data_IF_448093852351
#
_entry.id   IF_448093852351
#
_cell.length_a   1.000
_cell.length_b   1.000
_cell.length_c   1.000
_cell.angle_alpha   90.00
_cell.angle_beta   90.00
_cell.angle_gamma   90.00
#
_symmetry.space_group_name_H-M   'P 1'
#
loop_
_entity.id
_entity.type
_entity.pdbx_description
1 polymer ?
#
# COMPACT_ATOMS: atom_id res chain seq x y z
N UNK A 1 27.55 -13.80 19.24
CA UNK A 1 26.10 -14.22 19.33
C UNK A 1 25.51 -14.33 17.90
N UNK A 2 24.62 -15.65 17.78
CA UNK A 2 24.05 -15.53 16.74
C UNK A 2 22.86 -14.84 16.97
N UNK A 3 22.62 -13.57 15.73
CA UNK A 3 21.38 -12.64 15.57
C UNK A 3 19.87 -13.88 15.59
N UNK A 4 19.10 -13.22 16.62
CA UNK A 4 17.84 -13.79 16.70
C UNK A 4 17.24 -13.48 15.46
N UNK A 5 16.51 -14.43 14.71
CA UNK A 5 15.25 -13.95 13.55
C UNK A 5 14.23 -13.61 13.99
N UNK A 6 14.06 -12.24 13.59
CA UNK A 6 12.63 -11.40 14.12
C UNK A 6 11.47 -11.96 13.62
N UNK A 7 11.87 -12.77 12.08
CA UNK A 7 10.52 -13.21 11.46
C UNK A 7 9.88 -14.92 12.48
N UNK A 8 11.18 -15.77 12.57
CA UNK A 8 10.70 -16.65 13.26
C UNK A 8 10.37 -16.34 14.25
N UNK A 9 11.04 -15.74 15.20
CA UNK A 9 10.88 -14.95 16.65
C UNK A 9 9.12 -14.52 16.64
N UNK A 10 8.74 -13.99 16.13
CA UNK A 10 7.16 -13.12 15.38
C UNK A 10 6.16 -14.76 15.19
N UNK A 11 6.34 -15.03 14.71
CA UNK A 11 5.79 -16.48 14.21
C UNK A 11 5.53 -17.17 15.12
N UNK A 12 6.58 -17.30 16.42
CA UNK A 12 6.17 -17.99 17.48
C UNK A 12 5.63 -17.79 18.59
N UNK A 13 5.80 -16.20 18.58
CA UNK A 13 5.36 -15.30 19.30
C UNK A 13 6.39 -15.44 20.43
N UNK A 14 7.70 -15.44 20.30
CA UNK A 14 8.19 -15.33 21.38
C UNK A 14 8.69 -14.20 22.20
N UNK A 15 8.36 -14.33 23.79
CA UNK A 15 8.07 -13.42 24.60
C UNK A 15 9.64 -11.70 24.35
N UNK A 16 10.17 -12.40 23.97
CA UNK A 16 11.98 -11.30 23.72
C UNK A 16 10.50 -10.19 22.47
N UNK A 17 9.99 -10.80 21.61
CA UNK A 17 9.79 -10.12 20.68
C UNK A 17 8.48 -9.25 21.01
N UNK A 18 7.49 -10.13 22.46
CA UNK A 18 6.30 -9.50 22.55
C UNK A 18 6.51 -7.91 22.76
N UNK A 19 6.97 -7.20 23.30
CA UNK A 19 6.52 -6.04 23.28
C UNK A 19 6.51 -4.78 22.16
N UNK A 20 7.04 -5.27 21.12
CA UNK A 20 7.06 -4.45 19.76
C UNK A 20 5.85 -4.78 18.82
N UNK A 21 4.77 -5.47 19.20
CA UNK A 21 3.97 -5.89 18.43
C UNK A 21 2.06 -5.82 19.64
N UNK A 22 1.46 -5.49 19.45
CA UNK A 22 0.12 -5.16 20.10
C UNK A 22 -0.18 -6.51 20.08
N UNK A 23 -0.26 -7.06 18.67
CA UNK A 23 -1.78 -8.19 18.87
C UNK A 23 -1.15 -9.02 18.68
N UNK A 24 -1.14 -10.39 19.32
CA UNK A 24 -0.34 -11.97 18.82
C UNK A 24 -0.71 -12.48 17.68
N UNK A 25 0.26 -13.29 16.75
CA UNK A 25 -0.32 -13.59 15.61
C UNK A 25 -0.81 -15.36 15.80
N UNK A 26 -0.50 -15.80 17.25
CA UNK A 26 -1.05 -16.38 17.84
C UNK A 26 -2.53 -16.74 18.42
N UNK A 27 -3.57 -17.01 18.39
CA UNK A 27 -4.93 -16.75 18.78
C UNK A 27 -5.27 -15.10 18.86
N UNK A 28 -5.55 -14.64 17.43
CA UNK A 28 -5.46 -13.02 17.06
C UNK A 28 -7.02 -12.60 18.12
N UNK A 29 -7.00 -11.87 19.12
CA UNK A 29 -8.35 -11.27 19.55
C UNK A 29 -8.77 -10.52 18.54
N UNK A 30 -9.40 -10.17 17.64
CA UNK A 30 -9.70 -10.18 16.77
C UNK A 30 -10.75 -8.63 17.01
N UNK A 31 -11.80 -9.38 18.28
CA UNK A 31 -12.52 -8.71 18.89
C UNK A 31 -12.32 -7.42 19.40
N UNK A 32 -10.98 -7.17 20.01
CA UNK A 32 -10.30 -6.51 20.66
C UNK A 32 -9.63 -5.46 19.70
N UNK A 33 -9.14 -5.55 18.76
CA UNK A 33 -8.57 -5.14 17.44
C UNK A 33 -9.73 -4.50 16.86
N UNK A 34 -11.14 -4.71 17.05
CA UNK A 34 -12.49 -4.37 16.64
C UNK A 34 -12.65 -2.96 17.42
N UNK A 35 -12.99 -3.15 18.87
CA UNK A 35 -12.97 -2.55 19.99
C UNK A 35 -12.45 -1.36 20.68
N UNK A 36 -10.71 -1.45 19.73
CA UNK A 36 -10.24 -0.10 19.50
C UNK A 36 -10.60 0.38 18.31
N UNK A 37 -10.62 -0.39 17.13
CA UNK A 37 -10.65 0.46 16.43
C UNK A 37 -11.94 1.13 16.30
N UNK A 38 -13.27 0.82 16.64
CA UNK A 38 -14.32 2.00 16.36
C UNK A 38 -14.12 3.13 17.63
N UNK A 39 -12.83 3.03 18.26
CA UNK A 39 -12.65 4.90 19.18
C UNK A 39 -12.18 5.53 17.77
N UNK A 40 -11.64 5.13 16.46
CA UNK A 40 -10.93 5.92 15.41
C UNK A 40 -11.63 7.04 14.77
N UNK A 41 -11.91 8.18 15.11
CA UNK A 41 -12.07 9.31 13.55
C UNK A 41 -12.06 9.11 12.42
N UNK A 42 -12.36 8.62 12.03
CA UNK A 42 -12.42 8.61 10.35
C UNK A 42 -13.44 8.89 8.84
N UNK A 43 -13.09 9.76 8.76
CA UNK A 43 -14.30 9.79 7.58
C UNK A 43 -14.57 8.69 6.60
N UNK A 44 -15.56 8.15 6.74
CA UNK A 44 -15.61 6.83 6.27
C UNK A 44 -16.84 7.39 4.63
N UNK A 45 -17.13 8.09 4.87
CA UNK A 45 -17.95 8.39 3.53
C UNK A 45 -16.90 9.23 2.33
N UNK A 46 -15.92 9.76 2.67
CA UNK A 46 -14.87 10.13 2.26
C UNK A 46 -14.10 9.14 1.36
N UNK A 47 -13.83 8.23 2.27
CA UNK A 47 -12.97 6.93 1.61
C UNK A 47 -13.90 6.16 0.37
N UNK A 48 -15.22 6.12 1.09
CA UNK A 48 -16.26 5.27 0.07
C UNK A 48 -16.10 6.24 -1.12
N UNK A 49 -16.68 7.47 -1.24
CA UNK A 49 -16.40 8.49 -2.20
C UNK A 49 -15.56 8.26 -3.67
N UNK A 50 -14.22 8.20 -2.71
CA UNK A 50 -12.83 7.99 -3.77
C UNK A 50 -12.92 7.14 -4.02
N UNK A 51 -12.94 6.07 -3.59
CA UNK A 51 -12.88 4.67 -4.10
C UNK A 51 -13.75 4.77 -5.28
N UNK A 52 -14.93 4.87 -4.75
CA UNK A 52 -16.50 4.47 -5.81
C UNK A 52 -15.65 5.27 -7.69
N UNK A 53 -15.19 6.84 -7.09
CA UNK A 53 -14.82 7.74 -8.10
C UNK A 53 -13.83 6.92 -9.03
N UNK A 54 -12.77 6.16 -7.99
CA UNK A 54 -11.54 5.15 -8.72
C UNK A 54 -11.95 3.64 -9.22
N UNK A 55 -13.26 3.36 -9.23
CA UNK A 55 -14.00 2.51 -10.06
C UNK A 55 -14.97 3.08 -11.20
N UNK A 56 -15.06 4.11 -11.29
CA UNK A 56 -15.89 4.77 -12.58
C UNK A 56 -15.74 3.53 -14.16
N UNK A 57 -16.77 3.51 -14.42
CA UNK A 57 -16.72 2.92 -15.61
C UNK A 57 -16.08 1.72 -15.56
N UNK A 58 -16.06 0.49 -14.65
CA UNK A 58 -15.61 -0.59 -14.39
C UNK A 58 -17.21 -1.19 -13.58
N UNK A 59 -17.55 -2.32 -14.48
CA UNK A 59 -18.77 -3.15 -13.67
C UNK A 59 -18.14 -3.80 -12.91
N UNK A 60 -19.37 -3.07 -11.42
CA UNK A 60 -18.87 -4.30 -10.39
C UNK A 60 -19.68 -5.58 -10.06
N UNK A 61 -18.39 -6.52 -9.77
CA UNK A 61 -19.40 -7.81 -9.18
C UNK A 61 -20.45 -7.38 -7.69
N UNK A 62 -21.17 -8.10 -7.44
CA UNK A 62 -22.20 -8.22 -6.61
C UNK A 62 -21.57 -7.79 -5.26
N UNK A 63 -20.08 -8.60 -5.03
CA UNK A 63 -19.46 -9.28 -3.91
C UNK A 63 -19.23 -7.86 -3.37
N UNK A 64 -18.17 -7.05 -4.88
CA UNK A 64 -17.54 -5.47 -4.42
C UNK A 64 -18.37 -4.64 -4.18
N UNK A 65 -19.42 -4.42 -5.12
CA UNK A 65 -20.25 -3.70 -4.61
C UNK A 65 -21.15 -3.05 -3.48
N UNK A 66 -21.41 -4.67 -2.76
CA UNK A 66 -21.91 -4.91 -1.05
C UNK A 66 -20.44 -4.02 -0.23
N UNK A 67 -19.30 -4.61 -0.80
CA UNK A 67 -18.34 -4.36 0.11
C UNK A 67 -17.83 -2.64 -0.02
N UNK A 68 -17.92 -1.81 -1.18
CA UNK A 68 -17.74 -0.42 -1.10
C UNK A 68 -18.93 0.22 -0.37
N UNK A 69 -20.59 -0.48 -0.84
CA UNK A 69 -21.85 0.02 -0.24
C UNK A 69 -21.39 0.51 1.75
N UNK A 70 -21.02 -0.94 1.90
CA UNK A 70 -20.76 -1.47 3.29
C UNK A 70 -19.20 -0.14 3.99
N UNK A 71 -18.43 0.13 3.28
CA UNK A 71 -17.36 1.10 3.79
C UNK A 71 -17.61 2.56 4.75
N UNK A 72 -19.17 2.78 4.12
CA UNK A 72 -19.52 4.34 5.03
C UNK A 72 -20.01 3.69 6.28
N UNK A 73 -20.72 2.37 6.48
CA UNK A 73 -20.96 1.72 7.78
C UNK A 73 -20.08 1.92 8.89
N UNK A 74 -20.58 1.92 9.95
CA UNK A 74 -19.72 2.31 11.19
C UNK A 74 -19.20 0.91 11.82
N UNK A 75 -19.72 -0.08 11.37
CA UNK A 75 -19.48 -1.55 11.78
C UNK A 75 -18.62 -2.36 10.73
N UNK A 76 -18.33 -1.63 9.78
CA UNK A 76 -17.57 -1.97 8.91
C UNK A 76 -16.10 -1.57 9.05
N UNK A 77 -14.76 -2.85 8.85
CA UNK A 77 -13.52 -2.42 9.32
C UNK A 77 -13.07 -3.11 7.58
N UNK A 78 -11.68 -3.06 7.96
CA UNK A 78 -10.60 -3.32 6.60
C UNK A 78 -9.96 -4.38 7.21
N UNK A 79 -9.30 -5.67 6.39
CA UNK A 79 -8.28 -5.92 6.26
C UNK A 79 -7.53 -5.48 5.26
N UNK A 80 -6.16 -5.05 5.60
CA UNK A 80 -5.10 -4.34 4.38
C UNK A 80 -4.23 -4.96 4.42
N UNK A 81 -3.70 -5.06 2.97
CA UNK A 81 -2.35 -5.49 2.39
C UNK A 81 -2.10 -4.42 1.00
N UNK A 82 -0.82 -4.12 0.99
CA UNK A 82 -0.16 -3.53 -0.13
C UNK A 82 1.22 -4.08 -1.13
N UNK A 83 0.94 -3.60 -1.79
CA UNK A 83 2.49 -4.16 -2.87
C UNK A 83 2.49 -2.49 -4.00
N UNK A 84 3.52 -2.61 -4.45
CA UNK A 84 3.65 -1.82 -5.72
C UNK A 84 2.92 -2.54 -7.19
N UNK A 85 3.06 -1.87 -8.11
CA UNK A 85 2.23 -1.88 -9.41
C UNK A 85 3.04 -2.25 -10.34
N UNK A 86 3.35 -3.44 -10.13
CA UNK A 86 4.37 -4.53 -10.99
C UNK A 86 3.67 -5.04 -12.08
N UNK A 87 4.09 -4.87 -13.26
CA UNK A 87 3.87 -5.25 -14.51
C UNK A 87 2.89 -6.83 -14.37
N UNK A 88 1.63 -7.10 -14.98
CA UNK A 88 1.06 -8.08 -14.50
C UNK A 88 0.97 -8.77 -12.86
N UNK A 89 0.38 -8.06 -12.21
CA UNK A 89 0.60 -8.67 -10.67
C UNK A 89 1.65 -8.88 -10.04
N UNK A 90 2.74 -9.09 -10.58
CA UNK A 90 4.29 -9.16 -10.59
C UNK A 90 4.76 -10.47 -9.41
N UNK A 91 5.56 -10.56 -8.77
CA UNK A 91 5.66 -12.15 -7.93
C UNK A 91 4.33 -12.41 -7.83
N UNK A 92 4.31 -13.87 -7.62
CA UNK A 92 3.27 -14.30 -6.38
C UNK A 92 2.94 -14.14 -5.40
N UNK A 93 3.89 -13.96 -4.84
CA UNK A 93 3.73 -13.32 -3.08
C UNK A 93 2.74 -12.26 -3.45
N UNK A 94 2.46 -11.28 -4.23
CA UNK A 94 1.25 -10.59 -4.98
C UNK A 94 -0.04 -11.05 -4.90
N UNK A 95 -0.25 -12.38 -5.32
CA UNK A 95 -1.05 -12.80 -5.15
C UNK A 95 -1.33 -13.54 -3.93
N UNK A 96 -0.65 -14.37 -3.20
CA UNK A 96 -1.16 -14.74 -1.91
C UNK A 96 -0.95 -13.46 -0.49
N UNK A 97 -0.51 -12.76 -1.02
CA UNK A 97 -1.26 -11.42 -0.26
C UNK A 97 -2.78 -10.90 -0.16
N UNK A 98 -3.25 -11.04 -1.46
CA UNK A 98 -4.52 -10.35 -1.85
C UNK A 98 -5.14 -11.80 -1.75
N UNK A 99 -5.22 -13.19 -1.64
CA UNK A 99 -5.92 -14.27 -1.59
C UNK A 99 -5.79 -14.23 0.48
N UNK A 100 -4.48 -13.88 1.26
CA UNK A 100 -4.64 -14.19 2.38
C UNK A 100 -5.54 -12.77 3.32
N UNK A 101 -5.37 -11.93 2.44
CA UNK A 101 -6.51 -10.83 3.13
C UNK A 101 -7.82 -10.76 2.91
N UNK A 102 -8.21 -11.79 1.55
CA UNK A 102 -9.60 -11.77 1.10
C UNK A 102 -9.68 -12.94 2.47
N UNK A 103 -9.22 -13.98 2.68
CA UNK A 103 -9.64 -14.95 3.32
C UNK A 103 -9.39 -14.56 4.86
N UNK A 104 -8.40 -13.67 5.87
CA UNK A 104 -8.40 -13.34 6.64
C UNK A 104 -9.86 -11.88 6.78
N UNK A 105 -10.82 -11.04 6.04
CA UNK A 105 -11.92 -10.74 5.61
C UNK A 105 -12.63 -11.48 5.98
N UNK A 106 -12.79 -12.71 5.32
CA UNK A 106 -14.24 -13.81 5.36
C UNK A 106 -14.14 -14.68 6.52
N UNK A 107 -12.69 -14.59 7.48
CA UNK A 107 -12.51 -15.37 8.61
C UNK A 107 -13.43 -14.17 9.54
N UNK A 108 -12.71 -13.39 9.62
CA UNK A 108 -12.76 -11.93 10.90
C UNK A 108 -14.87 -11.38 11.00
N UNK A 109 -14.81 -11.34 9.55
CA UNK A 109 -16.80 -11.22 9.56
C UNK A 109 -17.50 -12.64 9.66
N UNK A 110 -17.05 -13.70 9.58
CA UNK A 110 -17.53 -14.66 10.13
C UNK A 110 -17.46 -14.97 11.99
N UNK A 111 -16.60 -14.37 12.44
CA UNK A 111 -16.39 -14.75 13.73
C UNK A 111 -17.05 -13.76 14.41
N UNK A 112 -17.22 -12.96 14.05
CA UNK A 112 -17.50 -11.07 14.67
C UNK A 112 -19.07 -10.50 13.97
N UNK A 113 -19.56 -11.32 15.18
CA UNK A 113 -20.87 -10.95 14.49
C UNK A 113 -21.20 -9.19 14.86
N UNK A 114 -22.39 -9.09 13.86
CA UNK A 114 -22.31 -7.64 13.12
C UNK A 114 -21.22 -6.91 12.94
N UNK A 115 -20.06 -7.49 12.91
CA UNK A 115 -19.11 -6.62 12.07
C UNK A 115 -18.66 -6.86 10.52
N UNK A 116 -18.73 -6.37 9.25
CA UNK A 116 -18.06 -6.45 8.09
C UNK A 116 -16.92 -6.17 8.15
N UNK A 117 -15.86 -7.40 7.85
CA UNK A 117 -14.66 -6.81 7.16
C UNK A 117 -14.13 -7.02 5.84
N UNK A 118 -14.16 -6.08 4.88
CA UNK A 118 -13.64 -5.78 3.63
C UNK A 118 -12.31 -5.74 3.21
N UNK A 119 -11.91 -6.78 2.29
CA UNK A 119 -10.56 -6.83 1.97
C UNK A 119 -10.04 -5.97 1.08
N UNK A 120 -9.33 -5.38 1.12
CA UNK A 120 -8.11 -4.29 0.84
C UNK A 120 -7.35 -4.33 0.31
N UNK A 121 -6.48 -4.09 -1.06
CA UNK A 121 -5.70 -4.32 -1.34
C UNK A 121 -4.79 -2.48 -2.13
N UNK A 122 -3.75 -2.10 -1.29
CA UNK A 122 -3.24 -0.78 -1.16
C UNK A 122 -2.42 -0.59 -2.64
N UNK A 123 -2.52 -0.23 -3.56
CA UNK A 123 -1.46 -0.29 -4.52
C UNK A 123 -0.91 1.31 -4.09
N UNK A 124 0.98 1.07 -4.49
CA UNK A 124 1.65 1.92 -3.51
C UNK A 124 1.84 2.83 -5.15
N UNK A 125 1.33 3.71 -5.24
CA UNK A 125 1.17 4.81 -6.68
C UNK A 125 1.74 5.43 -6.73
N UNK A 126 2.18 6.51 -5.70
CA UNK A 126 3.34 7.32 -5.32
C UNK A 126 4.99 6.98 -5.24
N UNK A 127 5.17 5.81 -5.39
CA UNK A 127 6.62 5.57 -5.46
C UNK A 127 7.23 6.03 -7.08
N UNK A 128 8.32 6.26 -6.79
CA UNK A 128 9.04 6.40 -8.23
C UNK A 128 10.29 5.49 -8.58
N UNK A 129 10.13 3.97 -8.11
CA UNK A 129 11.34 3.23 -8.45
C UNK A 129 10.41 2.31 -10.21
N UNK A 130 10.52 3.37 -10.82
CA UNK A 130 10.24 2.33 -12.06
C UNK A 130 11.09 1.07 -12.44
N UNK A 131 12.44 0.69 -12.11
CA UNK A 131 13.04 -0.19 -12.85
C UNK A 131 12.30 -1.59 -11.86
N UNK A 132 12.05 -1.30 -10.33
CA UNK A 132 11.13 -2.66 -9.79
C UNK A 132 10.16 -3.31 -10.68
N UNK A 133 8.93 -2.14 -11.21
CA UNK A 133 7.86 -2.79 -11.59
C UNK A 133 7.64 -2.84 -13.07
N UNK A 134 8.48 -2.42 -13.64
CA UNK A 134 8.30 -2.24 -15.18
C UNK A 134 8.71 -3.15 -15.79
N UNK A 135 8.50 -4.24 -15.39
CA UNK A 135 9.08 -6.02 -15.40
C UNK A 135 8.36 -7.14 -15.34
N UNK A 136 8.56 -8.24 -16.73
CA UNK A 136 7.91 -9.35 -15.66
C UNK A 136 9.05 -10.78 -15.85
N UNK A 137 8.98 -11.40 -15.56
CA UNK A 137 9.43 -12.90 -15.40
C UNK A 137 8.77 -13.92 -16.46
N UNK A 138 8.65 -14.29 -17.45
CA UNK A 138 8.66 -15.59 -17.74
C UNK A 138 8.86 -17.34 -17.12
N UNK A 139 8.18 -18.16 -17.25
CA UNK A 139 8.92 -19.06 -16.47
C UNK A 139 10.55 -19.88 -16.88
N UNK A 140 11.05 -19.32 -17.51
CA UNK A 140 12.52 -19.90 -17.70
C UNK A 140 13.02 -18.75 -17.21
N UNK A 141 12.90 -17.47 -16.37
CA UNK A 141 13.18 -16.48 -15.51
C UNK A 141 14.00 -15.81 -16.40
N UNK A 142 12.99 -15.47 -18.26
CA UNK A 142 13.74 -14.51 -18.84
C UNK A 142 12.81 -13.55 -18.47
N UNK A 143 13.76 -12.20 -18.41
CA UNK A 143 13.17 -11.11 -17.86
C UNK A 143 13.00 -10.38 -19.05
N UNK A 144 11.56 -9.84 -19.48
CA UNK A 144 10.82 -8.95 -20.20
C UNK A 144 10.60 -7.28 -19.30
N UNK A 145 10.84 -6.36 -20.43
CA UNK A 145 10.99 -5.02 -19.47
C UNK A 145 10.29 -4.25 -20.42
N UNK A 146 9.14 -3.39 -19.72
CA UNK A 146 8.38 -2.15 -20.72
C UNK A 146 9.79 -1.23 -20.78
N UNK A 147 9.94 -0.70 -21.82
CA UNK A 147 10.62 0.27 -21.70
C UNK A 147 9.63 1.74 -22.01
N UNK A 148 9.94 2.80 -21.75
CA UNK A 148 9.61 4.51 -21.27
C UNK A 148 10.66 5.08 -20.68
N UNK A 149 10.37 6.34 -20.58
CA UNK A 149 10.95 7.48 -19.89
C UNK A 149 9.73 7.01 -18.30
N UNK A 150 10.02 7.16 -17.51
CA UNK A 150 9.47 7.28 -16.30
C UNK A 150 9.91 8.62 -15.60
N UNK A 151 9.09 9.97 -15.36
CA UNK A 151 9.79 11.47 -14.96
C UNK A 151 8.77 11.37 -13.95
N UNK A 152 7.37 10.42 -13.44
CA UNK A 152 6.54 11.01 -12.53
C UNK A 152 6.50 9.73 -11.72
N UNK A 153 5.37 9.95 -10.90
CA UNK A 153 4.90 8.77 -9.66
C UNK A 153 4.35 7.76 -10.63
N UNK A 154 4.66 6.46 -10.41
CA UNK A 154 4.76 5.06 -11.38
C UNK A 154 3.15 4.69 -11.08
N UNK A 155 2.19 5.36 -10.90
CA UNK A 155 0.88 5.37 -10.49
C UNK A 155 0.19 6.17 -11.48
N UNK A 156 0.91 7.41 -11.86
CA UNK A 156 0.51 8.57 -12.22
C UNK A 156 0.62 8.15 -14.00
N UNK A 157 2.10 7.03 -14.55
CA UNK A 157 2.53 7.05 -15.67
C UNK A 157 1.41 6.74 -16.77
N UNK A 158 1.62 7.23 -17.54
CA UNK A 158 0.54 7.34 -19.20
C UNK A 158 1.15 5.75 -20.07
N UNK A 159 0.57 4.73 -20.21
CA UNK A 159 0.93 3.62 -20.73
C UNK A 159 0.82 3.95 -22.34
N UNK A 160 2.29 4.34 -23.14
CA UNK A 160 2.56 4.92 -24.86
C UNK A 160 2.56 3.45 -25.91
N UNK A 161 2.83 2.39 -25.39
CA UNK A 161 2.61 1.26 -26.11
C UNK A 161 1.64 0.29 -26.01
N UNK A 162 1.26 -0.75 -26.56
CA UNK A 162 0.48 -2.16 -26.21
C UNK A 162 1.40 -3.04 -25.83
N UNK A 163 1.07 -3.55 -24.85
CA UNK A 163 1.53 -4.83 -23.75
C UNK A 163 1.70 -5.48 -24.80
N UNK A 164 1.43 -6.01 -26.25
CA UNK A 164 1.59 -6.99 -27.07
C UNK A 164 3.11 -6.75 -27.52
N UNK A 165 3.44 -5.69 -27.65
CA UNK A 165 5.10 -4.68 -27.80
C UNK A 165 6.10 -5.56 -27.47
N UNK A 166 5.57 -5.51 -25.77
CA UNK A 166 6.32 -5.96 -24.67
C UNK A 166 6.44 -7.39 -24.39
N UNK A 167 5.42 -8.15 -24.66
CA UNK A 167 5.02 -9.33 -24.07
C UNK A 167 4.66 -10.35 -25.79
N UNK A 168 5.74 -11.89 -25.87
CA UNK A 168 5.37 -12.75 -26.53
C UNK A 168 3.73 -13.19 -26.33
N UNK A 169 3.43 -13.54 -28.18
CA UNK A 169 2.02 -14.04 -28.28
C UNK A 169 1.33 -14.69 -27.33
N UNK A 170 -0.09 -14.48 -27.31
CA UNK A 170 -1.04 -15.61 -26.69
C UNK A 170 -1.10 -14.82 -24.92
N UNK A 171 -0.72 -13.48 -24.68
CA UNK A 171 -1.38 -12.83 -23.63
C UNK A 171 -3.03 -13.36 -23.34
N UNK A 172 -3.20 -13.44 -22.24
CA UNK A 172 -4.72 -13.41 -21.96
C UNK A 172 -5.68 -12.33 -22.14
N UNK A 173 -6.48 -12.02 -22.94
CA UNK A 173 -7.56 -11.06 -23.92
C UNK A 173 -7.81 -9.97 -22.38
N UNK A 174 -7.96 -10.51 -21.37
CA UNK A 174 -8.09 -9.43 -20.04
C UNK A 174 -6.92 -8.77 -19.49
N UNK A 175 -5.46 -9.44 -19.93
CA UNK A 175 -4.75 -8.48 -19.64
C UNK A 175 -4.35 -7.50 -20.52
N UNK A 176 -4.30 -7.80 -22.26
CA UNK A 176 -4.45 -7.23 -22.92
C UNK A 176 -5.64 -5.54 -22.86
N UNK A 177 -6.53 -5.87 -22.06
CA UNK A 177 -7.49 -5.07 -22.12
C UNK A 177 -6.97 -3.92 -21.29
N UNK A 178 -6.84 -4.42 -20.01
CA UNK A 178 -6.25 -3.73 -18.84
C UNK A 178 -5.39 -2.75 -19.00
N UNK A 179 -4.07 -3.22 -19.96
CA UNK A 179 -2.55 -2.60 -19.80
C UNK A 179 -2.62 -2.47 -22.00
N UNK A 180 -3.86 -1.22 -21.86
CA UNK A 180 -3.50 -0.56 -23.48
C UNK A 180 -3.11 0.98 -23.08
N UNK A 181 -2.53 1.31 -24.39
CA UNK A 181 -2.28 2.80 -24.28
C UNK A 181 -3.48 3.71 -23.92
N UNK A 182 -3.38 4.75 -23.57
CA UNK A 182 -3.59 6.16 -23.00
C UNK A 182 -4.26 5.73 -21.38
N UNK A 183 -4.01 4.93 -20.99
CA UNK A 183 -4.65 4.77 -19.42
C UNK A 183 -2.87 4.47 -18.52
N UNK A 184 -3.00 5.36 -16.82
CA UNK A 184 -2.63 4.83 -16.39
C UNK A 184 -2.12 3.49 -15.72
N UNK A 185 -0.66 3.44 -15.10
CA UNK A 185 -0.47 2.31 -14.40
C UNK A 185 -1.32 2.20 -13.68
N UNK A 186 -1.59 3.09 -12.55
CA UNK A 186 -2.60 3.16 -11.57
C UNK A 186 -4.23 2.00 -12.32
N UNK A 187 -4.70 2.43 -13.29
CA UNK A 187 -5.65 2.10 -14.18
C UNK A 187 -5.49 0.78 -14.75
N UNK A 188 -4.50 0.73 -14.71
CA UNK A 188 -4.41 -0.75 -15.97
C UNK A 188 -4.12 -2.08 -14.54
N UNK A 189 -3.19 -1.40 -13.88
CA UNK A 189 -3.18 -2.56 -12.51
C UNK A 189 -4.61 -3.06 -12.10
N UNK A 190 -5.20 -1.57 -11.86
CA UNK A 190 -6.66 -1.95 -11.29
C UNK A 190 -7.61 -2.57 -11.79
N UNK A 191 -7.28 -2.22 -12.77
CA UNK A 191 -8.44 -3.25 -14.04
C UNK A 191 -8.28 -4.23 -14.07
N UNK A 192 -6.97 -4.82 -14.39
CA UNK A 192 -6.26 -6.00 -13.35
C UNK A 192 -6.47 -6.84 -12.67
N UNK A 193 -6.42 -6.21 -11.18
CA UNK A 193 -6.43 -6.92 -9.72
C UNK A 193 -7.93 -7.29 -9.88
N UNK A 194 -8.81 -6.23 -10.29
CA UNK A 194 -10.35 -6.23 -10.09
C UNK A 194 -11.05 -7.78 -11.23
N UNK A 195 -10.71 -7.52 -12.03
CA UNK A 195 -11.16 -9.17 -12.87
C UNK A 195 -10.33 -10.25 -12.58
N UNK A 196 -9.30 -10.42 -12.27
CA UNK A 196 -8.85 -11.62 -10.69
C UNK A 196 -9.32 -11.84 -9.31
N UNK A 197 -9.92 -11.12 -8.74
CA UNK A 197 -9.91 -10.52 -7.34
C UNK A 197 -11.66 -10.04 -7.49
N UNK A 198 -12.28 -9.29 -8.21
CA UNK A 198 -13.20 -8.49 -7.88
C UNK A 198 -14.79 -9.04 -7.77
N UNK A 199 -15.32 -10.30 -7.82
CA UNK A 199 -16.01 -11.55 -7.68
C UNK A 199 -15.58 -12.15 -6.17
N UNK A 200 -14.46 -11.77 -5.48
CA UNK A 200 -14.69 -12.43 -3.97
C UNK A 200 -13.98 -11.01 -3.40
N UNK A 201 -15.13 -9.64 -3.61
CA UNK A 201 -14.88 -8.75 -2.98
C UNK A 201 -13.93 -7.41 -2.76
N UNK A 202 -12.34 -7.93 -3.64
CA UNK A 202 -10.92 -7.08 -3.37
C UNK A 202 -11.82 -5.92 -3.86
N UNK A 203 -11.12 -4.42 -2.82
CA UNK A 203 -11.35 -3.50 -2.60
C UNK A 203 -9.99 -2.92 -2.85
N UNK A 204 -9.47 -2.48 -4.34
CA UNK A 204 -8.30 -1.86 -4.84
C UNK A 204 -8.38 -0.23 -4.43
N UNK A 205 -7.13 0.25 -3.65
CA UNK A 205 -7.46 1.55 -3.32
C UNK A 205 -5.97 2.39 -3.85
N UNK A 206 -6.25 3.01 -4.51
CA UNK A 206 -4.71 4.58 -4.67
C UNK A 206 -5.01 5.53 -3.40
N UNK A 207 -4.39 5.28 -2.79
CA UNK A 207 -4.16 6.47 -1.60
C UNK A 207 -3.83 7.76 -2.08
N UNK A 208 -3.72 7.94 -3.09
CA UNK A 208 -2.26 8.91 -3.54
C UNK A 208 -3.56 10.20 -3.84
N UNK A 209 -4.86 9.90 -3.96
CA UNK A 209 -6.28 11.52 -3.54
C UNK A 209 -5.93 12.40 -2.64
N UNK A 210 -5.76 13.76 -3.31
CA UNK A 210 -5.45 14.62 -2.90
C UNK A 210 -6.51 14.54 -1.38
N UNK A 211 -7.70 14.57 -1.25
CA UNK A 211 -8.88 14.85 -0.61
C UNK A 211 -8.57 13.33 0.76
N UNK A 212 -7.95 12.01 0.40
CA UNK A 212 -7.26 11.54 1.42
C UNK A 212 -6.15 11.54 1.88
N UNK A 213 -4.97 12.60 0.98
CA UNK A 213 -4.07 13.03 1.87
C UNK A 213 -3.85 13.73 2.52
N UNK A 214 -4.89 14.73 2.35
CA UNK A 214 -5.65 16.22 3.36
C UNK A 214 -5.97 15.68 4.78
N UNK A 215 -6.41 14.28 4.85
CA UNK A 215 -6.16 13.70 6.41
C UNK A 215 -5.31 13.11 7.11
N UNK A 216 -4.07 13.41 6.56
CA UNK A 216 -2.78 13.15 6.74
C UNK A 216 -2.09 14.44 7.14
N UNK A 217 -2.39 15.62 7.15
CA UNK A 217 -1.76 16.89 7.87
C UNK A 217 -1.57 16.84 8.96
N UNK A 218 -2.46 16.57 9.80
CA UNK A 218 -1.54 15.88 11.31
C UNK A 218 -0.50 15.42 11.27
N UNK A 219 -0.04 14.60 10.79
CA UNK A 219 0.76 13.81 10.89
C UNK A 219 1.84 14.50 9.98
N UNK A 220 1.92 14.93 9.30
CA UNK A 220 2.85 16.08 8.40
C UNK A 220 3.19 17.50 9.24
N UNK A 221 2.68 17.78 9.89
CA UNK A 221 2.59 18.71 10.96
C UNK A 221 3.82 18.63 11.77
N UNK A 222 3.39 17.38 12.20
CA UNK A 222 3.94 16.97 13.82
C UNK A 222 5.13 16.24 13.04
N UNK A 223 5.71 16.03 11.65
CA UNK A 223 6.89 15.08 11.51
C UNK A 223 7.56 16.26 10.84
N UNK A 224 6.93 17.90 10.72
CA UNK A 224 7.78 18.55 10.31
C UNK A 224 8.34 19.31 11.58
N UNK A 225 7.74 19.95 12.71
CA UNK A 225 7.74 20.32 13.86
C UNK A 225 8.61 19.67 14.49
N UNK A 226 8.72 18.42 15.15
CA UNK A 226 10.02 17.69 15.41
C UNK A 226 10.12 16.26 14.53
N UNK A 227 11.32 15.86 14.62
CA UNK A 227 11.82 14.71 14.37
C UNK A 227 11.26 13.27 15.05
N UNK A 228 10.14 13.49 15.11
CA UNK A 228 9.14 12.29 15.81
C UNK A 228 8.98 10.61 15.41
N UNK A 229 9.40 10.68 13.68
CA UNK A 229 9.76 9.59 13.46
C UNK A 229 11.02 9.05 13.26
N UNK A 230 12.14 9.78 13.71
CA UNK A 230 13.56 9.72 13.54
C UNK A 230 13.44 8.66 15.42
N UNK A 231 13.10 9.85 16.12
CA UNK A 231 13.11 9.00 17.57
C UNK A 231 12.45 7.83 17.83
N UNK A 232 11.06 7.86 16.75
CA UNK A 232 10.96 6.39 17.50
C UNK A 232 11.29 5.38 16.73
N UNK A 233 11.69 5.58 16.00
CA UNK A 233 12.36 4.02 15.07
C UNK A 233 13.83 4.31 15.45
N UNK A 234 14.36 4.84 15.94
CA UNK A 234 15.84 5.01 16.82
C UNK A 234 15.74 4.74 18.03
N UNK A 235 14.79 4.80 19.13
CA UNK A 235 14.61 3.49 20.38
C UNK A 235 14.25 2.73 19.75
N UNK A 236 13.10 2.32 19.55
CA UNK A 236 12.44 0.90 18.69
C UNK A 236 13.75 0.03 18.60
N UNK A 237 14.42 0.78 17.72
CA UNK A 237 15.91 -0.07 17.02
C UNK A 237 17.02 -0.08 17.97
N UNK A 238 17.09 0.62 19.08
CA UNK A 238 18.04 0.44 20.33
C UNK A 238 17.41 -0.60 21.44
N UNK A 239 15.98 -0.56 21.62
CA UNK A 239 15.35 -2.05 22.18
C UNK A 239 15.40 -3.49 21.63
N UNK A 240 15.11 -3.20 20.26
CA UNK A 240 15.28 -4.21 19.35
C UNK A 240 16.87 -5.22 19.41
N UNK A 241 17.66 -4.15 19.29
CA UNK A 241 19.10 -4.47 19.59
C UNK A 241 19.49 -4.89 20.45
N UNK A 242 18.75 -4.44 21.79
CA UNK A 242 18.95 -4.95 23.05
C UNK A 242 18.50 -5.66 23.30
N UNK A 243 17.17 -6.53 22.53
CA UNK A 243 16.68 -7.68 22.43
C UNK A 243 17.42 -9.18 21.82
N UNK A 244 18.79 -8.60 20.83
CA UNK A 244 19.33 -9.66 20.40
C UNK A 244 18.68 -9.73 19.04
N UNK A 245 17.72 -8.70 18.28
CA UNK A 245 17.87 -8.82 16.82
C UNK A 245 18.77 -7.57 15.63
N UNK A 246 18.84 -7.68 14.86
CA UNK A 246 19.42 -6.91 14.18
C UNK A 246 18.15 -5.65 13.44
N UNK A 247 18.94 -4.27 13.24
CA UNK A 247 18.47 -3.31 12.94
C UNK A 247 17.90 -3.90 11.31
N UNK A 248 16.75 -2.39 11.65
CA UNK A 248 15.54 -3.00 10.01
C UNK A 248 15.44 -1.89 9.02
N UNK A 249 16.07 -0.65 9.77
CA UNK A 249 15.45 0.72 8.81
C UNK A 249 16.38 1.74 9.45
N UNK A 250 16.87 2.69 8.86
CA UNK A 250 17.64 3.76 8.78
C UNK A 250 16.41 4.88 8.88
N UNK A 251 16.08 5.86 10.03
CA UNK A 251 15.39 6.78 10.05
C UNK A 251 16.33 8.29 9.31
N UNK A 252 15.26 9.04 9.18
CA UNK A 252 16.15 10.26 8.84
C UNK A 252 15.09 11.77 9.63
N UNK A 253 15.58 12.73 9.77
CA UNK A 253 15.31 13.98 10.71
C UNK A 253 14.25 13.91 9.73
N UNK A 254 13.54 14.20 8.65
CA UNK A 254 12.49 14.19 7.74
C UNK A 254 11.82 13.33 7.04
N UNK A 255 10.59 12.02 7.38
CA UNK A 255 10.74 11.23 6.82
C UNK A 255 9.75 11.62 5.71
N UNK A 256 9.78 12.65 5.24
CA UNK A 256 8.51 12.79 3.89
C UNK A 256 9.14 13.56 2.84
N UNK A 257 8.53 13.48 1.82
CA UNK A 257 9.21 13.41 0.07
C UNK A 257 7.47 14.64 -0.39
N UNK A 258 8.42 15.69 -0.89
CA UNK A 258 7.29 16.51 -1.85
C UNK A 258 7.27 15.87 -3.25
N UNK A 259 6.01 15.85 -4.24
CA UNK A 259 5.76 15.30 -4.81
C UNK A 259 4.87 16.04 -5.77
N UNK A 260 5.53 16.29 -7.15
CA UNK A 260 5.13 17.71 -8.31
C UNK A 260 5.26 16.47 -9.54
N UNK A 261 4.85 17.44 -10.94
CA UNK A 261 5.36 17.08 -12.00
C UNK A 261 6.85 16.55 -12.08
N UNK A 262 7.66 17.07 -11.65
CA UNK A 262 9.17 16.61 -11.74
C UNK A 262 9.51 15.42 -11.17
N UNK A 263 8.70 14.84 -9.81
CA UNK A 263 8.86 13.39 -9.42
C UNK A 263 8.18 13.87 -7.90
N UNK A 264 9.22 12.67 -6.99
CA UNK A 264 9.32 12.76 -6.40
C UNK A 264 10.71 12.52 -5.20
N UNK A 265 11.01 13.89 -4.33
CA UNK A 265 11.85 14.12 -4.25
C UNK A 265 11.60 14.67 -2.19
N UNK A 266 13.20 14.38 -1.85
CA UNK A 266 13.08 14.11 -0.16
C UNK A 266 12.87 15.84 0.65
N UNK A 267 12.43 15.72 1.33
CA UNK A 267 11.99 16.85 2.15
C UNK A 267 13.71 16.88 3.24
N UNK A 268 13.75 17.94 3.34
CA UNK A 268 14.82 18.20 3.94
C UNK A 268 14.92 19.86 5.12
N UNK A 269 15.34 19.57 6.34
CA UNK A 269 15.62 20.86 7.36
C UNK A 269 16.84 21.50 6.48
N UNK A 270 16.25 23.13 6.34
CA UNK A 270 17.16 23.93 5.70
C UNK A 270 17.43 24.94 6.45
N UNK A 271 18.32 25.46 7.28
CA UNK A 271 17.58 26.87 8.25
C UNK A 271 17.07 26.30 9.17
N UNK A 272 16.39 27.81 9.70
CA UNK A 272 15.07 27.55 10.58
C UNK A 272 14.19 27.01 9.89
N UNK A 273 13.95 26.78 8.17
CA UNK A 273 12.88 26.36 7.56
C UNK A 273 13.10 24.86 7.00
N UNK A 274 12.39 24.44 5.60
CA UNK A 274 12.32 23.44 5.15
C UNK A 274 12.88 23.89 3.78
N UNK A 275 13.56 22.58 3.20
CA UNK A 275 14.17 22.84 1.67
C UNK A 275 13.36 21.11 0.80
N UNK A 276 13.83 21.00 -0.25
CA UNK A 276 13.45 20.06 -1.16
C UNK A 276 15.04 19.40 -1.45
N UNK A 277 15.50 18.24 -1.37
CA UNK A 277 16.48 17.57 -1.77
C UNK A 277 16.75 18.02 -3.33
N UNK A 278 18.00 18.83 -3.92
CA UNK A 278 18.34 18.34 -5.18
C UNK A 278 17.53 19.82 -6.03
N UNK A 279 16.83 20.77 -5.21
CA UNK A 279 15.75 21.86 -5.90
C UNK A 279 15.86 22.98 -5.29
N UNK A 280 15.76 23.93 -5.54
CA UNK A 280 15.89 25.26 -5.26
C UNK A 280 14.30 25.83 -4.91
N UNK A 281 13.72 25.06 -3.69
CA UNK A 281 12.52 25.07 -3.06
C UNK A 281 12.88 25.48 -1.88
N UNK A 282 12.22 26.48 -1.03
CA UNK A 282 12.07 26.48 0.22
C UNK A 282 10.87 27.13 1.03
N UNK A 283 10.45 26.88 2.61
CA UNK A 283 9.62 27.19 2.79
C UNK A 283 10.29 27.69 4.32
N UNK A 284 9.50 29.10 4.91
CA UNK A 284 9.62 28.88 6.48
C UNK A 284 8.99 28.06 7.20
N UNK A 285 9.34 28.04 8.83
CA UNK A 285 8.76 27.52 9.63
C UNK A 285 7.12 26.81 9.33
#
# INVERSE_FOLDING_TARGET
MSTRSLRADYLSGAEPLRPFYQYPLQNPDFGAVVARKAQDAIDRSLLQQVIREQYAGLTLPPALEANLDALAEPSTYTVTTGHQLVLFGGPLFTTYKILSTIRLAEQISREQTGVRVVPVFWIHTEDHDFEEINHYFTAYNRRHTYGGTFVTQVGTHVLEACIKEVCPQGLPEALQEAYRPGRTMAEAFRDFMHRLFGEYGLVILDASDARLKARFGEVVQAELAAPVTEQAVNDTSAALAAAGYSLQISPREINLFYLDEKGRDRLRRQGDGFGVVGRDLHWSP
#
